data_IF_932228111310
#
_entry.id   IF_932228111310
#
_cell.length_a   1.000
_cell.length_b   1.000
_cell.length_c   1.000
_cell.angle_alpha   90.00
_cell.angle_beta   90.00
_cell.angle_gamma   90.00
#
_symmetry.space_group_name_H-M   'P 1'
#
loop_
_entity.id
_entity.type
_entity.pdbx_description
1 polymer ?
#
# COMPACT_ATOMS: atom_id res chain seq x y z
N UNK A 1 -2.48 -13.42 9.60
CA UNK A 1 -1.24 -12.65 9.86
C UNK A 1 -0.37 -12.33 8.15
N UNK A 2 0.27 -11.65 7.80
CA UNK A 2 1.30 -11.19 6.97
C UNK A 2 1.93 -12.28 6.60
N UNK A 3 1.60 -13.63 5.15
CA UNK A 3 2.73 -14.36 5.13
C UNK A 3 3.42 -13.94 4.06
N UNK A 4 3.52 -12.84 3.23
CA UNK A 4 4.34 -12.64 2.02
C UNK A 4 4.21 -11.07 1.52
N UNK A 5 5.28 -10.67 1.35
CA UNK A 5 5.40 -9.07 1.11
C UNK A 5 6.11 -8.84 -0.28
N UNK A 6 5.57 -8.15 -1.38
CA UNK A 6 6.27 -7.91 -2.63
C UNK A 6 6.56 -6.37 -2.08
N UNK A 7 7.63 -5.40 -2.02
CA UNK A 7 8.06 -4.49 -2.71
C UNK A 7 8.69 -4.11 -4.23
N UNK A 8 8.38 -3.23 -4.96
CA UNK A 8 8.78 -2.96 -6.29
C UNK A 8 8.95 -1.29 -6.29
N UNK A 9 10.35 -0.93 -6.42
CA UNK A 9 10.64 0.37 -6.55
C UNK A 9 10.29 1.75 -5.56
N UNK A 10 10.20 1.38 -4.26
CA UNK A 10 10.63 1.86 -2.72
C UNK A 10 11.51 2.33 -2.58
N UNK A 11 11.80 3.81 -2.40
CA UNK A 11 12.99 4.15 -1.78
C UNK A 11 14.40 3.11 -2.52
N UNK A 12 15.14 2.69 -1.53
CA UNK A 12 16.46 1.76 -1.65
C UNK A 12 16.27 0.79 -2.47
N UNK A 13 14.82 0.22 -2.40
CA UNK A 13 14.19 -1.18 -2.54
C UNK A 13 14.27 -1.33 -4.38
N UNK A 14 15.22 -1.72 -5.18
CA UNK A 14 14.53 -1.88 -6.44
C UNK A 14 12.99 -3.15 -6.62
N UNK A 15 13.37 -3.94 -6.22
CA UNK A 15 12.39 -5.57 -6.15
C UNK A 15 12.73 -6.19 -5.02
N UNK A 16 11.92 -6.80 -3.97
CA UNK A 16 12.46 -7.40 -3.23
C UNK A 16 10.81 -8.63 -2.75
N UNK A 17 11.45 -9.76 -2.74
CA UNK A 17 9.78 -10.52 -2.66
C UNK A 17 10.26 -11.20 -1.13
N UNK A 18 9.18 -11.53 0.12
CA UNK A 18 9.36 -12.00 1.28
C UNK A 18 8.68 -13.10 1.81
N UNK A 19 9.13 -14.24 1.90
CA UNK A 19 8.05 -14.98 2.64
C UNK A 19 8.31 -14.78 4.17
N UNK A 20 7.21 -14.39 4.80
CA UNK A 20 7.03 -14.25 6.19
C UNK A 20 6.69 -15.41 7.19
N UNK A 21 7.14 -15.85 8.16
CA UNK A 21 6.52 -16.79 9.52
C UNK A 21 5.99 -15.91 10.47
N UNK A 22 5.63 -16.06 11.67
CA UNK A 22 4.59 -15.90 12.42
C UNK A 22 6.05 -14.73 13.50
N UNK A 23 7.15 -14.95 13.30
CA UNK A 23 8.47 -14.65 13.87
C UNK A 23 9.56 -14.02 12.91
N UNK A 24 9.70 -12.70 12.31
CA UNK A 24 11.02 -12.61 11.43
C UNK A 24 11.92 -11.37 11.70
N UNK A 25 13.31 -12.20 11.51
CA UNK A 25 14.13 -10.66 12.32
C UNK A 25 15.35 -9.90 10.51
N UNK A 26 14.93 -9.43 10.97
CA UNK A 26 15.71 -8.28 9.54
C UNK A 26 16.77 -7.54 9.79
N UNK A 27 17.86 -8.40 9.91
CA UNK A 27 19.50 -7.91 10.08
C UNK A 27 20.21 -7.65 8.75
N UNK A 28 21.22 -6.33 8.98
CA UNK A 28 22.21 -6.10 7.85
C UNK A 28 22.82 -4.89 8.14
N UNK A 29 23.98 -4.26 7.45
CA UNK A 29 24.50 -3.14 7.72
C UNK A 29 23.61 -1.74 7.38
N UNK A 30 24.11 -0.73 7.91
CA UNK A 30 23.27 0.56 7.49
C UNK A 30 23.04 0.79 6.26
N UNK A 31 21.90 1.43 6.32
CA UNK A 31 21.80 2.09 4.65
C UNK A 31 20.91 0.61 3.74
N UNK A 32 20.95 -0.44 4.07
CA UNK A 32 20.69 -1.22 3.21
C UNK A 32 19.52 -1.67 3.14
N UNK A 33 18.45 -1.15 3.59
CA UNK A 33 17.11 -0.58 3.15
C UNK A 33 15.91 -1.35 4.11
N UNK A 34 16.20 -2.33 5.12
CA UNK A 34 15.79 -2.87 6.29
C UNK A 34 14.39 -1.76 6.38
N UNK A 35 14.92 -0.50 7.49
CA UNK A 35 14.07 0.43 7.54
C UNK A 35 12.29 0.80 6.10
N UNK A 36 12.58 0.34 5.12
CA UNK A 36 12.19 0.29 3.96
C UNK A 36 11.30 -0.41 4.09
N UNK A 37 11.48 -1.85 4.15
CA UNK A 37 10.25 -2.93 4.40
C UNK A 37 9.56 -2.17 5.32
N UNK A 38 9.74 -2.04 6.26
CA UNK A 38 8.70 -1.48 7.13
C UNK A 38 7.89 -0.20 7.31
N UNK A 39 8.75 0.80 6.08
CA UNK A 39 8.11 1.76 5.60
C UNK A 39 6.82 1.44 4.97
N UNK A 40 7.28 0.41 4.15
CA UNK A 40 6.33 -0.58 3.01
C UNK A 40 4.90 -0.69 3.40
N UNK A 41 5.53 -1.11 4.54
CA UNK A 41 3.91 -1.92 5.29
C UNK A 41 3.35 -1.03 5.53
N UNK A 42 3.59 0.20 6.49
CA UNK A 42 3.26 1.53 6.94
C UNK A 42 2.17 1.92 6.31
N UNK A 43 2.85 1.96 4.99
CA UNK A 43 2.36 3.14 3.85
C UNK A 43 0.79 2.07 3.32
N UNK A 44 0.78 0.47 3.55
CA UNK A 44 -0.34 0.07 3.42
C UNK A 44 -1.04 0.48 4.30
N UNK A 45 -0.92 0.40 5.54
CA UNK A 45 -1.57 0.48 6.56
C UNK A 45 -2.34 2.53 6.41
N UNK A 46 -1.74 3.03 6.44
CA UNK A 46 -2.21 4.87 5.50
C UNK A 46 -3.12 4.55 4.78
N UNK A 47 -2.78 3.57 4.21
CA UNK A 47 -4.09 3.63 2.50
C UNK A 47 -5.30 3.11 3.51
N UNK A 48 -5.05 2.00 4.29
CA UNK A 48 -6.35 1.25 5.29
C UNK A 48 -7.03 2.77 5.85
N UNK A 49 -6.12 3.40 6.64
CA UNK A 49 -6.89 4.58 7.75
C UNK A 49 -7.23 5.88 6.58
N UNK A 50 -7.20 5.74 5.41
CA UNK A 50 -7.59 7.00 4.47
C UNK A 50 -6.30 8.22 4.31
N UNK A 51 -5.30 7.94 4.79
CA UNK A 51 -3.79 8.72 5.50
C UNK A 51 -2.70 8.41 3.98
N UNK A 52 -3.11 7.95 2.85
CA UNK A 52 -2.05 7.40 2.16
C UNK A 52 -1.73 8.95 1.33
N UNK A 53 -2.12 10.08 1.02
CA UNK A 53 -1.64 11.01 0.69
C UNK A 53 -0.93 11.49 2.14
N UNK A 54 -1.39 11.82 3.06
CA UNK A 54 -0.42 12.44 4.15
C UNK A 54 0.81 12.06 4.32
N UNK A 55 0.66 10.17 4.06
CA UNK A 55 2.01 10.04 4.67
C UNK A 55 2.81 10.09 3.26
N UNK A 56 2.50 9.75 2.10
CA UNK A 56 3.27 10.38 1.43
C UNK A 56 4.32 11.66 1.15
N UNK A 57 3.48 12.59 1.71
CA UNK A 57 3.66 14.02 1.92
C UNK A 57 4.47 14.38 3.18
N UNK A 58 4.37 13.46 4.50
CA UNK A 58 5.63 13.71 5.48
C UNK A 58 6.58 12.98 5.16
N UNK A 59 6.70 11.65 4.16
CA UNK A 59 7.96 10.97 3.94
C UNK A 59 8.69 12.26 2.69
N UNK A 60 8.04 13.46 2.24
CA UNK A 60 9.01 13.74 1.53
C UNK A 60 8.88 13.76 -0.29
N UNK A 61 7.26 13.57 -0.49
CA UNK A 61 6.43 13.40 -2.02
C UNK A 61 6.81 12.05 -2.35
N UNK A 62 6.00 12.17 -3.96
CA UNK A 62 6.53 10.78 -4.58
C UNK A 62 7.53 10.45 -5.01
N UNK A 63 8.44 11.14 -5.11
CA UNK A 63 9.91 11.39 -5.94
C UNK A 63 10.48 10.86 -4.52
N UNK A 64 10.73 11.09 -3.32
CA UNK A 64 11.34 10.59 -2.04
C UNK A 64 11.27 9.31 -1.52
N UNK A 65 9.93 8.84 -2.06
CA UNK A 65 9.25 7.42 -1.95
C UNK A 65 9.89 6.22 -2.82
N UNK A 66 10.12 7.11 -4.08
CA UNK A 66 10.67 6.37 -5.59
C UNK A 66 11.82 5.73 -5.29
N UNK A 67 11.82 4.80 -6.34
CA UNK A 67 13.53 4.11 -6.13
C UNK A 67 14.01 5.07 -7.02
N UNK A 68 15.18 5.75 -7.20
CA UNK A 68 16.05 6.91 -7.50
C UNK A 68 16.60 6.18 -8.58
N UNK A 69 17.02 4.73 -8.61
CA UNK A 69 17.50 4.27 -9.79
C UNK A 69 17.80 4.06 -11.28
N UNK A 70 18.83 4.51 -12.40
CA UNK A 70 18.02 4.20 -13.40
C UNK A 70 17.35 2.90 -13.96
N UNK A 71 16.49 3.53 -15.15
CA UNK A 71 14.93 2.91 -15.59
C UNK A 71 16.22 2.39 -16.61
N UNK A 72 16.14 1.31 -17.09
CA UNK A 72 16.54 0.35 -17.98
C UNK A 72 16.02 1.24 -19.48
N UNK A 73 16.65 0.88 -20.40
CA UNK A 73 16.43 1.57 -21.75
C UNK A 73 15.43 1.06 -22.55
N UNK A 74 15.01 -0.52 -21.71
CA UNK A 74 14.03 -1.39 -22.43
C UNK A 74 12.28 -1.19 -21.97
N UNK A 75 12.60 -0.06 -20.74
CA UNK A 75 11.08 0.09 -19.97
C UNK A 75 10.70 1.22 -20.44
N UNK A 76 9.57 0.76 -21.53
CA UNK A 76 8.82 1.30 -22.03
C UNK A 76 7.85 2.29 -21.51
N UNK A 77 7.14 1.68 -20.23
CA UNK A 77 6.57 2.26 -19.05
C UNK A 77 6.57 3.19 -18.32
N UNK A 78 5.99 4.38 -17.67
CA UNK A 78 6.47 5.13 -16.19
C UNK A 78 6.67 3.97 -15.19
N UNK A 79 7.99 4.43 -14.27
CA UNK A 79 8.26 3.78 -13.39
C UNK A 79 6.91 3.98 -12.28
N UNK A 80 6.33 2.66 -11.35
CA UNK A 80 5.58 2.46 -10.71
C UNK A 80 6.16 1.81 -9.55
N UNK A 81 5.57 2.50 -8.26
CA UNK A 81 5.59 1.96 -6.74
C UNK A 81 4.87 0.67 -6.91
N UNK A 82 4.80 -0.09 -6.40
CA UNK A 82 3.81 -1.65 -6.03
C UNK A 82 4.68 -1.71 -5.06
N UNK A 83 3.71 -2.17 -4.27
CA UNK A 83 3.26 -2.94 -2.74
C UNK A 83 2.13 -4.06 -2.70
N UNK A 84 2.37 -5.27 -2.59
CA UNK A 84 1.70 -6.56 -2.73
C UNK A 84 2.04 -6.78 -1.11
N UNK A 85 1.13 -7.05 -0.58
CA UNK A 85 0.52 -8.18 0.70
C UNK A 85 0.04 -9.48 0.64
N UNK A 86 0.23 -10.37 0.79
CA UNK A 86 -0.25 -11.51 1.01
C UNK A 86 -0.59 -12.40 2.68
N UNK A 87 -1.59 -12.41 3.04
CA UNK A 87 -1.83 -12.80 4.57
C UNK A 87 -3.10 -14.04 4.52
N UNK A 88 -3.57 -14.26 5.99
CA UNK A 88 -4.33 -15.78 5.36
C UNK A 88 -5.52 -15.60 4.96
N UNK A 89 -6.03 -13.90 5.13
CA UNK A 89 -7.28 -14.46 4.31
C UNK A 89 -7.87 -13.30 3.52
N UNK A 90 -6.57 -12.54 2.69
CA UNK A 90 -6.21 -11.92 1.57
C UNK A 90 -5.26 -11.56 1.11
N UNK A 91 -4.87 -11.32 -0.80
CA UNK A 91 -3.99 -10.36 -1.06
C UNK A 91 -4.28 -9.34 -1.47
N UNK A 92 -3.91 -8.09 -1.05
CA UNK A 92 -3.51 -6.42 -1.16
C UNK A 92 -2.23 -6.27 -2.11
N UNK A 93 -2.62 -5.79 -3.26
CA UNK A 93 -1.79 -4.75 -4.12
C UNK A 93 -2.19 -3.10 -4.73
N UNK A 94 -1.26 -2.30 -4.10
CA UNK A 94 -1.22 -1.08 -4.16
C UNK A 94 -0.19 -0.65 -5.36
N UNK A 95 -0.67 0.16 -6.50
CA UNK A 95 0.41 0.46 -7.23
C UNK A 95 -0.05 1.70 -7.27
N UNK A 96 1.15 2.80 -7.88
CA UNK A 96 1.59 4.20 -7.27
C UNK A 96 2.30 5.16 -8.52
N UNK A 97 1.73 6.10 -9.29
CA UNK A 97 2.78 6.72 -9.71
C UNK A 97 2.53 8.16 -9.80
N UNK A 98 3.08 9.00 -11.01
CA UNK A 98 2.87 10.30 -10.86
C UNK A 98 2.08 10.26 -12.36
N UNK A 99 1.59 11.76 -12.31
CA UNK A 99 0.22 11.64 -12.70
C UNK A 99 0.61 11.53 -14.64
N UNK A 100 0.07 11.18 -15.38
CA UNK A 100 -0.04 11.65 -16.69
C UNK A 100 0.78 12.94 -17.16
N UNK A 101 1.41 12.88 -18.10
CA UNK A 101 2.11 14.81 -18.19
C UNK A 101 0.84 14.64 -19.28
N UNK A 102 0.56 16.22 -18.52
CA UNK A 102 -0.36 17.14 -19.40
C UNK A 102 0.44 18.02 -20.54
N UNK A 103 0.00 18.57 -21.45
CA UNK A 103 0.61 19.24 -22.53
C UNK A 103 0.71 20.71 -21.84
N UNK A 104 0.14 21.16 -20.57
CA UNK A 104 0.57 22.17 -19.69
C UNK A 104 1.05 21.65 -18.48
N UNK A 105 1.50 23.00 -18.09
CA UNK A 105 2.60 22.84 -16.62
C UNK A 105 1.57 22.94 -15.82
N UNK A 106 1.34 22.03 -14.89
CA UNK A 106 0.49 21.87 -13.32
C UNK A 106 1.55 21.74 -12.14
N UNK A 107 0.94 22.78 -11.12
CA UNK A 107 1.29 22.63 -9.87
C UNK A 107 0.97 21.00 -9.37
N UNK A 108 0.34 20.22 -9.79
CA UNK A 108 0.02 18.66 -9.18
C UNK A 108 0.61 17.86 -10.08
N UNK A 109 1.80 17.72 -10.60
CA UNK A 109 2.42 17.38 -11.71
C UNK A 109 3.12 16.14 -10.80
N UNK A 110 3.73 16.65 -9.11
CA UNK A 110 4.46 15.94 -8.58
C UNK A 110 3.13 14.51 -7.35
N UNK A 111 2.19 14.93 -7.69
CA UNK A 111 0.70 14.41 -6.59
C UNK A 111 1.09 12.91 -6.77
N UNK A 112 1.11 11.93 -6.10
CA UNK A 112 0.41 10.77 -5.82
C UNK A 112 -0.57 10.34 -5.99
N UNK A 113 -0.76 9.33 -7.35
CA UNK A 113 -1.50 8.27 -7.78
C UNK A 113 -1.64 7.21 -7.86
N UNK A 114 -3.06 7.11 -7.23
CA UNK A 114 -3.42 5.70 -7.01
C UNK A 114 -3.38 4.80 -8.72
N UNK A 115 -2.57 3.92 -8.96
CA UNK A 115 -2.80 3.58 -10.51
C UNK A 115 -3.33 2.44 -10.67
N UNK A 116 -3.55 1.38 -9.49
CA UNK A 116 -3.72 0.46 -9.28
C UNK A 116 -4.14 -0.37 -8.41
N UNK A 117 -5.17 -0.49 -7.68
CA UNK A 117 -5.10 -0.92 -6.41
C UNK A 117 -6.16 -2.44 -6.36
N UNK A 118 -5.72 -3.20 -5.63
CA UNK A 118 -6.74 -4.93 -5.99
C UNK A 118 -6.54 -5.65 -4.57
N UNK A 119 -7.34 -6.51 -4.65
CA UNK A 119 -8.08 -7.60 -3.51
C UNK A 119 -8.47 -8.58 -4.00
N UNK A 120 -7.18 -9.96 -3.50
CA UNK A 120 -8.36 -11.11 -3.74
C UNK A 120 -8.33 -11.81 -2.17
N UNK A 121 -9.42 -12.77 -2.48
CA UNK A 121 -9.52 -13.02 -1.16
C UNK A 121 -8.27 -14.74 -1.45
N UNK A 122 -7.62 -14.66 -0.30
CA UNK A 122 -7.13 -16.26 0.26
C UNK A 122 -7.47 -17.12 0.00
N UNK A 123 -7.01 -18.63 -0.21
CA UNK A 123 -7.77 -19.90 -0.90
C UNK A 123 -7.67 -19.79 -2.05
N UNK A 124 -7.99 -18.92 -2.62
CA UNK A 124 -8.44 -19.34 -4.38
C UNK A 124 -6.94 -18.93 -4.89
N UNK A 125 -6.75 -19.18 -6.17
CA UNK A 125 -5.88 -18.61 -6.94
C UNK A 125 -5.78 -17.09 -7.42
N UNK A 126 -4.89 -16.53 -7.43
CA UNK A 126 -5.58 -15.27 -8.62
C UNK A 126 -6.06 -15.40 -9.59
N UNK A 127 -7.35 -15.48 -9.17
CA UNK A 127 -8.47 -15.64 -11.10
C UNK A 127 -9.76 -14.31 -10.47
N UNK A 128 -9.97 -13.97 -11.72
CA UNK A 128 -10.69 -12.73 -11.91
C UNK A 128 -11.94 -12.67 -11.12
N UNK A 129 -13.05 -14.12 -11.11
CA UNK A 129 -13.83 -14.63 -9.67
C UNK A 129 -13.77 -14.54 -8.10
N UNK A 130 -12.01 -14.62 -7.97
CA UNK A 130 -11.54 -14.49 -6.64
C UNK A 130 -11.00 -12.84 -6.16
N UNK A 131 -11.47 -11.92 -7.31
CA UNK A 131 -11.07 -10.40 -7.03
C UNK A 131 -12.25 -9.79 -6.35
N UNK A 132 -12.45 -9.51 -5.40
CA UNK A 132 -13.42 -8.79 -4.45
C UNK A 132 -12.54 -7.09 -4.89
N UNK A 133 -12.01 -6.37 -5.13
CA UNK A 133 -11.62 -5.28 -5.64
C UNK A 133 -10.80 -4.95 -6.82
N UNK A 134 -11.17 -4.59 -7.75
CA UNK A 134 -9.99 -4.05 -8.54
C UNK A 134 -10.61 -2.27 -8.73
N UNK A 135 -9.72 -1.59 -8.98
CA UNK A 135 -9.48 -0.13 -9.25
C UNK A 135 -8.46 0.03 -10.25
N UNK A 136 -8.54 1.08 -11.22
CA UNK A 136 -7.38 1.45 -11.96
C UNK A 136 -7.62 2.83 -12.02
N UNK A 137 -6.69 3.58 -12.27
CA UNK A 137 -7.15 5.32 -11.94
C UNK A 137 -8.71 5.66 -11.02
N UNK A 138 -9.11 5.90 -12.02
CA UNK A 138 -11.07 6.81 -11.22
C UNK A 138 -11.66 5.83 -11.42
N UNK A 139 -11.92 4.24 -12.08
CA UNK A 139 -12.63 3.38 -12.03
C UNK A 139 -12.27 2.05 -11.18
N UNK A 140 -13.31 2.06 -10.41
CA UNK A 140 -13.20 0.36 -9.50
C UNK A 140 -14.38 -0.33 -9.36
N UNK A 141 -14.71 -1.50 -9.39
CA UNK A 141 -15.25 -2.46 -9.71
C UNK A 141 -15.12 -2.99 -8.20
N UNK A 142 -16.53 -3.32 -7.36
CA UNK A 142 -15.92 -4.16 -6.12
C UNK A 142 -17.48 -5.31 -6.51
N UNK A 143 -17.08 -6.23 -5.42
CA UNK A 143 -17.83 -7.55 -4.95
C UNK A 143 -18.77 -6.95 -3.82
N UNK A 144 -20.16 -6.91 -4.16
CA UNK A 144 -21.00 -6.34 -3.42
C UNK A 144 -21.33 -7.39 -2.10
N UNK A 145 -22.54 -7.41 -1.25
CA UNK A 145 -23.39 -8.26 -0.29
C UNK A 145 -23.73 -9.87 -0.70
N UNK A 146 -23.93 -9.18 -1.74
CA UNK A 146 -24.71 -10.22 -2.74
C UNK A 146 -24.07 -11.04 -3.66
N UNK A 147 -22.44 -10.92 -3.87
CA UNK A 147 -21.39 -11.38 -4.58
C UNK A 147 -21.43 -10.77 -5.95
N UNK A 148 -22.13 -9.66 -6.28
CA UNK A 148 -22.07 -9.47 -7.59
C UNK A 148 -21.10 -8.01 -7.59
N UNK A 149 -20.39 -8.11 -8.78
CA UNK A 149 -19.39 -7.10 -8.91
C UNK A 149 -20.47 -5.65 -9.58
N UNK A 150 -20.15 -4.82 -8.70
CA UNK A 150 -21.05 -3.45 -9.02
C UNK A 150 -19.81 -2.50 -9.72
N UNK A 151 -19.89 -1.28 -10.62
CA UNK A 151 -19.37 -0.52 -10.66
C UNK A 151 -19.31 0.44 -9.09
N UNK A 152 -18.56 1.31 -8.65
CA UNK A 152 -18.16 2.35 -7.73
C UNK A 152 -18.37 3.19 -8.38
N UNK A 153 -20.04 4.11 -8.64
CA UNK A 153 -20.33 5.18 -8.72
C UNK A 153 -20.25 6.67 -8.40
N UNK A 154 -19.61 6.72 -7.23
CA UNK A 154 -18.98 7.89 -6.38
C UNK A 154 -17.44 8.52 -7.38
N UNK A 155 -17.23 9.56 -7.19
CA UNK A 155 -15.91 10.36 -7.53
C UNK A 155 -14.84 9.47 -6.56
N UNK A 156 -13.99 8.65 -7.71
CA UNK A 156 -12.91 8.65 -7.01
C UNK A 156 -11.77 9.22 -7.10
N UNK A 157 -11.42 9.80 -5.99
CA UNK A 157 -10.21 10.77 -5.55
C UNK A 157 -8.88 9.55 -6.14
N UNK A 158 -7.93 10.26 -6.94
CA UNK A 158 -6.75 9.84 -7.72
C UNK A 158 -5.87 9.51 -6.57
N UNK A 159 -5.73 11.00 -5.87
CA UNK A 159 -4.06 10.84 -4.77
C UNK A 159 -4.61 10.25 -3.51
N UNK A 160 -5.77 9.25 -3.24
CA UNK A 160 -6.41 8.42 -1.98
C UNK A 160 -6.44 7.42 -2.58
N UNK A 161 -6.20 6.03 -1.05
CA UNK A 161 -6.70 4.49 -1.21
C UNK A 161 -8.29 4.48 -1.37
N UNK A 162 -8.62 3.42 -2.11
CA UNK A 162 -10.26 3.25 -2.15
C UNK A 162 -10.82 3.08 -0.73
N UNK A 163 -10.38 2.56 0.29
CA UNK A 163 -9.97 2.47 1.82
C UNK A 163 -10.50 3.62 2.19
N UNK A 164 -9.81 4.50 1.98
CA UNK A 164 -10.15 6.07 2.49
C UNK A 164 -11.54 6.80 2.07
N UNK A 165 -12.22 6.26 1.04
CA UNK A 165 -13.12 6.66 0.24
C UNK A 165 -14.91 5.80 0.27
N UNK A 166 -14.39 4.62 0.70
CA UNK A 166 -15.29 3.76 0.97
C UNK A 166 -16.23 3.76 2.04
N UNK A 167 -17.42 4.40 1.85
CA UNK A 167 -18.55 4.98 2.49
C UNK A 167 -19.65 3.48 3.40
N UNK A 168 -19.18 2.76 2.63
CA UNK A 168 -20.27 1.69 2.66
C UNK A 168 -20.22 0.01 3.54
N UNK A 169 -19.99 0.17 4.62
CA UNK A 169 -19.55 -1.07 4.88
C UNK A 169 -20.39 -2.33 4.92
N UNK A 170 -21.54 -2.21 4.44
CA UNK A 170 -22.58 -3.22 5.12
C UNK A 170 -22.72 -3.39 3.30
N UNK A 171 -22.38 -2.63 2.39
CA UNK A 171 -22.29 -2.83 0.63
C UNK A 171 -21.37 -3.52 0.01
N UNK A 172 -20.20 -3.70 0.77
CA UNK A 172 -19.23 -4.03 0.34
C UNK A 172 -18.39 -4.86 1.64
N UNK A 173 -18.36 -5.43 2.47
CA UNK A 173 -18.25 -6.45 4.14
C UNK A 173 -16.52 -6.97 3.68
N UNK A 174 -16.67 -7.51 2.26
CA UNK A 174 -15.27 -8.41 2.15
C UNK A 174 -14.25 -7.29 1.88
N UNK A 175 -14.24 -6.17 1.29
CA UNK A 175 -13.26 -4.81 0.82
C UNK A 175 -13.15 -4.27 2.57
N UNK A 176 -13.98 -3.83 3.55
CA UNK A 176 -14.73 -3.41 4.48
C UNK A 176 -13.55 -4.58 5.55
N UNK A 177 -13.59 -5.37 5.70
CA UNK A 177 -13.26 -6.59 6.54
C UNK A 177 -11.33 -6.69 6.18
N UNK A 178 -11.08 -6.18 4.90
CA UNK A 178 -9.25 -6.12 4.57
C UNK A 178 -9.22 -4.70 5.31
N UNK A 179 -10.13 -3.91 4.84
CA UNK A 179 -9.20 -2.12 5.57
C UNK A 179 -9.24 -2.77 6.80
N UNK A 180 -10.02 -2.85 7.71
CA UNK A 180 -10.49 -3.26 9.38
C UNK A 180 -9.09 -4.24 9.82
N UNK A 181 -8.31 -5.13 9.00
CA UNK A 181 -7.64 -5.76 9.55
C UNK A 181 -6.58 -5.46 9.42
N UNK A 182 -6.38 -4.52 8.28
CA UNK A 182 -4.61 -3.42 8.15
C UNK A 182 -4.24 -2.71 8.77
N UNK A 183 -5.94 -1.84 9.06
CA UNK A 183 -5.89 -1.18 10.52
C UNK A 183 -5.58 -1.08 11.77
N UNK A 184 -5.67 -2.69 12.43
CA UNK A 184 -5.29 -3.24 13.61
C UNK A 184 -3.88 -3.48 13.29
N UNK A 185 -2.99 -3.46 12.21
CA UNK A 185 -1.67 -3.37 11.87
C UNK A 185 -0.86 -2.42 13.21
N UNK A 186 0.46 -3.02 14.03
CA UNK A 186 0.85 -2.04 15.07
C UNK A 186 2.17 -2.11 14.50
N UNK A 187 2.58 -1.09 14.65
CA UNK A 187 3.90 0.20 13.98
C UNK A 187 4.73 0.62 15.74
N UNK A 188 5.85 0.23 16.10
CA UNK A 188 6.63 0.77 17.24
C UNK A 188 7.64 1.13 16.59
N UNK A 189 7.55 2.49 15.95
CA UNK A 189 9.19 2.83 15.45
C UNK A 189 10.66 2.97 16.51
N UNK A 190 9.65 3.43 18.03
CA UNK A 190 11.28 3.79 18.60
C UNK A 190 10.76 2.78 20.23
N UNK A 191 11.49 2.04 20.35
CA UNK A 191 11.71 1.98 21.93
C UNK A 191 12.36 2.73 22.60
N UNK A 192 12.12 3.99 23.63
CA UNK A 192 12.97 4.47 24.24
C UNK A 192 13.52 3.46 25.47
N UNK A 193 14.66 3.15 24.81
CA UNK A 193 15.61 2.30 25.35
C UNK A 193 16.62 3.28 26.52
N UNK A 194 16.31 4.67 26.71
CA UNK A 194 17.49 5.78 27.44
C UNK A 194 16.79 5.64 29.13
N UNK A 195 18.16 6.19 29.49
CA UNK A 195 17.36 5.48 30.80
C UNK A 195 16.42 6.59 31.84
N UNK A 196 16.02 7.49 30.99
CA UNK A 196 14.80 7.98 31.12
C UNK A 196 13.05 7.54 30.29
N UNK A 197 13.81 6.45 29.82
CA UNK A 197 12.56 5.18 29.26
C UNK A 197 11.25 5.47 30.26
N UNK A 198 9.88 5.52 29.94
CA UNK A 198 8.95 5.40 30.72
C UNK A 198 8.76 3.77 31.29
N UNK A 199 9.36 3.11 30.10
CA UNK A 199 9.53 1.43 30.74
C UNK A 199 10.03 1.00 31.35
N UNK A 200 11.17 1.94 32.43
CA UNK A 200 12.54 1.80 33.35
C UNK A 200 12.18 2.89 34.31
N UNK A 201 11.10 3.24 34.54
CA UNK A 201 10.43 4.40 35.40
C UNK A 201 9.51 2.81 36.45
N UNK A 202 10.05 3.42 37.88
CA UNK A 202 9.07 2.38 38.76
C UNK A 202 7.60 2.93 38.65
N UNK A 203 7.01 1.79 39.04
CA UNK A 203 5.26 2.06 38.69
C UNK A 203 4.78 1.73 40.38
#
# INVERSE_FOLDING_TARGET
>A
MINRIRINNFRSVREIELELGPLNIVFGPNGCGKSNIYKAIHLLTASANGQFSSYVSEEGGLENIMWSGKQAPTDRHPRRLQIACLTDEFEYELQVGFPEKLPYPTQFMLDPIVKEENIWLSGFNRRPSSRVLQRKNQAAFLVDVNGEKSTFTDTIYENESIFGQLGEPHRFPEVSRVRETMRRWRFYHEFAIGRLSPLRQPT
#
